data_IF_218560074245
#
_entry.id   IF_218560074245
#
_cell.length_a   1.000
_cell.length_b   1.000
_cell.length_c   1.000
_cell.angle_alpha   90.00
_cell.angle_beta   90.00
_cell.angle_gamma   90.00
#
_symmetry.space_group_name_H-M   'P 1'
#
loop_
_entity.id
_entity.type
_entity.pdbx_description
1 polymer ?
#
# COMPACT_ATOMS: atom_id res chain seq x y z
N UNK A 1 25.62 16.53 -4.34
CA UNK A 1 24.89 15.14 -3.55
C UNK A 1 23.67 14.63 -4.72
N UNK A 2 23.75 13.27 -4.57
CA UNK A 2 22.99 13.09 -5.50
C UNK A 2 21.66 12.19 -4.67
N UNK A 3 20.66 12.34 -4.84
CA UNK A 3 19.42 11.80 -4.22
C UNK A 3 18.91 10.50 -4.84
N UNK A 4 18.32 9.62 -4.37
CA UNK A 4 18.14 8.48 -4.78
C UNK A 4 16.62 8.45 -4.38
N UNK A 5 15.98 8.47 -5.49
CA UNK A 5 14.69 8.29 -5.31
C UNK A 5 14.05 6.91 -5.72
N UNK A 6 13.32 6.51 -5.06
CA UNK A 6 11.99 4.71 -5.38
C UNK A 6 11.28 4.74 -5.81
N UNK A 7 11.39 3.78 -6.71
CA UNK A 7 9.36 3.56 -7.43
C UNK A 7 8.78 2.39 -6.16
N UNK A 8 7.72 2.73 -5.30
CA UNK A 8 7.32 1.73 -4.94
C UNK A 8 5.89 0.96 -5.19
N UNK A 9 5.66 -0.43 -5.52
CA UNK A 9 4.52 -0.39 -5.44
C UNK A 9 3.93 -1.72 -4.26
N UNK A 10 2.43 -1.44 -4.56
CA UNK A 10 2.20 -2.03 -3.35
C UNK A 10 0.47 -2.62 -3.72
N UNK A 11 0.50 -4.26 -3.03
CA UNK A 11 -0.31 -4.77 -3.43
C UNK A 11 -1.73 -4.66 -2.75
N UNK A 12 -2.49 -4.01 -2.62
CA UNK A 12 -3.43 -3.55 -1.58
C UNK A 12 -4.10 -4.93 -1.26
N UNK A 13 -4.14 -5.61 -1.77
CA UNK A 13 -5.30 -6.73 -2.43
C UNK A 13 -4.50 -7.96 -1.75
N UNK A 14 -3.34 -7.43 -1.00
CA UNK A 14 -2.62 -8.45 0.03
C UNK A 14 -2.83 -8.82 1.33
N UNK A 15 -3.40 -7.28 1.62
CA UNK A 15 -3.69 -6.79 3.35
C UNK A 15 -5.27 -7.91 3.21
N UNK A 16 -4.54 -7.99 4.74
CA UNK A 16 -6.06 -9.01 5.34
C UNK A 16 -7.68 -9.30 4.78
N UNK A 17 -8.05 -9.74 4.73
CA UNK A 17 -9.94 -9.12 4.31
C UNK A 17 -9.82 -7.84 3.05
N UNK A 18 -9.15 -7.84 2.66
CA UNK A 18 -9.13 -6.68 1.49
C UNK A 18 -9.39 -7.36 0.35
N UNK A 19 -10.73 -6.81 -0.39
CA UNK A 19 -11.34 -6.94 -2.18
C UNK A 19 -12.06 -5.63 -2.40
N UNK A 20 -11.92 -6.04 -4.06
CA UNK A 20 -12.54 -4.81 -4.64
C UNK A 20 -13.93 -5.18 -4.93
N UNK A 21 -14.84 -4.03 -5.09
CA UNK A 21 -16.00 -3.79 -5.16
C UNK A 21 -16.66 -2.82 -5.31
N UNK A 22 -17.90 -2.91 -6.73
CA UNK A 22 -17.99 -1.59 -6.91
C UNK A 22 -19.11 -0.96 -6.11
N UNK A 23 -18.80 0.60 -5.73
CA UNK A 23 -19.36 1.51 -4.62
C UNK A 23 -20.15 2.42 -5.80
N UNK A 24 -21.75 2.49 -5.40
CA UNK A 24 -22.59 3.51 -5.64
C UNK A 24 -22.64 4.67 -5.21
N UNK A 25 -22.53 6.05 -5.67
CA UNK A 25 -22.71 7.35 -4.55
C UNK A 25 -23.80 7.42 -4.84
N UNK A 26 -24.32 7.75 -3.29
CA UNK A 26 -25.96 7.85 -3.28
C UNK A 26 -26.42 9.28 -3.46
N UNK A 27 -24.80 10.42 -3.81
CA UNK A 27 -25.29 11.54 -4.42
C UNK A 27 -25.50 11.94 -5.79
N UNK A 28 -24.37 11.39 -6.40
CA UNK A 28 -24.54 11.56 -8.03
C UNK A 28 -24.50 10.10 -8.65
N UNK A 29 -25.05 9.17 -7.91
CA UNK A 29 -25.56 7.93 -8.82
C UNK A 29 -24.29 7.26 -9.66
N UNK A 30 -23.06 7.75 -9.66
CA UNK A 30 -21.74 7.06 -10.52
C UNK A 30 -21.63 6.10 -9.26
N UNK A 31 -21.40 4.96 -10.46
CA UNK A 31 -20.67 3.77 -9.83
C UNK A 31 -18.82 3.86 -9.55
N UNK A 32 -18.34 3.43 -8.83
CA UNK A 32 -16.76 3.07 -9.01
C UNK A 32 -16.24 2.02 -8.82
N UNK A 33 -15.04 1.09 -9.62
CA UNK A 33 -14.58 0.16 -8.19
C UNK A 33 -13.56 0.57 -7.32
N UNK A 34 -13.92 -0.07 -5.94
CA UNK A 34 -12.97 0.15 -5.00
C UNK A 34 -12.65 -0.68 -4.77
N UNK A 35 -11.42 -0.43 -3.46
CA UNK A 35 -11.02 -1.45 -2.72
C UNK A 35 -11.37 -0.87 -1.45
N UNK A 36 -11.38 -2.18 -0.85
CA UNK A 36 -12.03 -2.02 0.83
C UNK A 36 -11.12 -2.99 1.68
N UNK A 37 -10.43 -2.64 2.86
CA UNK A 37 -9.70 -3.01 3.17
C UNK A 37 -9.89 -2.77 5.18
N UNK A 38 -10.42 -4.16 5.46
CA UNK A 38 -10.47 -3.86 6.56
C UNK A 38 -9.64 -3.49 7.89
N UNK A 39 -9.72 -2.38 8.31
CA UNK A 39 -8.49 -1.68 9.02
C UNK A 39 -8.26 -2.63 10.29
N UNK A 40 -9.36 -3.18 11.37
CA UNK A 40 -9.34 -3.89 12.65
C UNK A 40 -8.81 -5.49 12.14
N UNK A 41 -8.80 -5.69 10.80
CA UNK A 41 -7.97 -6.89 10.24
C UNK A 41 -6.32 -7.00 10.35
N UNK A 42 -5.85 -5.44 10.20
CA UNK A 42 -4.86 -5.42 10.13
C UNK A 42 -3.87 -4.67 10.83
N UNK A 43 -3.45 -5.09 12.22
CA UNK A 43 -2.72 -4.23 12.97
C UNK A 43 -1.41 -3.43 11.81
N UNK A 44 -1.25 -3.60 11.06
CA UNK A 44 -0.67 -2.62 10.59
C UNK A 44 -0.81 -1.42 10.35
N UNK A 45 -2.23 -1.12 10.11
CA UNK A 45 -2.67 -0.04 10.00
C UNK A 45 -3.50 0.88 11.10
N UNK A 46 -3.52 2.20 10.99
CA UNK A 46 -4.34 2.64 12.03
C UNK A 46 -5.13 3.94 11.80
N UNK A 47 -6.24 4.47 12.32
CA UNK A 47 -6.53 5.23 12.44
C UNK A 47 -6.46 6.69 12.85
N UNK A 48 -5.69 7.52 12.34
CA UNK A 48 -5.30 8.83 12.99
C UNK A 48 -6.27 10.12 13.16
N UNK A 49 -6.01 11.25 13.12
CA UNK A 49 -6.72 12.00 13.83
C UNK A 49 -6.93 12.61 11.45
N UNK A 50 -5.73 12.60 11.02
CA UNK A 50 -5.38 13.37 9.65
C UNK A 50 -5.69 12.27 8.82
N UNK A 51 -6.02 10.98 8.96
CA UNK A 51 -5.97 10.03 7.83
C UNK A 51 -5.71 8.69 8.76
N UNK A 52 -5.76 8.02 7.66
CA UNK A 52 -5.71 6.19 8.11
C UNK A 52 -4.03 5.76 7.46
N UNK A 53 -3.39 5.58 8.24
CA UNK A 53 -2.12 5.36 8.15
C UNK A 53 -2.09 3.59 8.03
N UNK A 54 -1.40 3.30 6.91
CA UNK A 54 -0.42 1.78 6.42
C UNK A 54 1.31 1.92 6.91
N UNK A 55 1.82 1.31 7.98
CA UNK A 55 3.00 1.19 8.40
C UNK A 55 3.80 -0.18 7.34
N UNK A 56 4.70 0.29 7.23
CA UNK A 56 5.08 -1.26 6.13
C UNK A 56 6.61 -0.78 6.77
N UNK A 57 7.81 -1.91 6.78
CA UNK A 57 8.89 -1.96 6.84
C UNK A 57 9.44 -2.82 5.35
N UNK A 58 10.92 -2.22 4.54
CA UNK A 58 11.17 -2.16 3.44
C UNK A 58 12.32 -3.43 4.04
N UNK A 59 12.36 -4.43 3.36
CA UNK A 59 13.72 -5.42 3.55
C UNK A 59 14.51 -5.16 2.50
N UNK A 60 16.25 -5.11 2.70
CA UNK A 60 16.99 -4.99 1.65
C UNK A 60 16.46 -6.90 1.18
N UNK A 61 16.87 -6.96 0.17
CA UNK A 61 16.91 -7.97 -0.82
C UNK A 61 17.81 -8.59 -0.75
N UNK A 62 18.72 -9.59 -0.43
CA UNK A 62 19.82 -10.16 -0.94
C UNK A 62 20.20 -10.33 -1.99
N UNK A 63 19.26 -11.05 -2.79
CA UNK A 63 19.40 -11.25 -4.18
C UNK A 63 18.69 -10.65 -4.85
N UNK A 64 18.73 -9.18 -5.31
CA UNK A 64 17.64 -8.60 -6.43
C UNK A 64 17.24 -8.96 -7.40
N UNK A 65 15.79 -9.24 -7.49
CA UNK A 65 15.15 -9.63 -8.58
C UNK A 65 14.10 -8.75 -9.58
N UNK A 66 14.57 -8.90 -10.66
CA UNK A 66 13.68 -7.76 -11.84
C UNK A 66 13.97 -6.54 -11.18
N UNK A 67 15.18 -6.22 -11.04
CA UNK A 67 15.60 -4.71 -10.35
C UNK A 67 14.87 -4.45 -9.18
N UNK A 68 14.59 -5.00 -8.15
CA UNK A 68 13.77 -4.71 -7.21
C UNK A 68 15.08 -5.19 -6.08
N UNK A 69 15.05 -3.90 -5.42
CA UNK A 69 16.47 -4.34 -4.33
C UNK A 69 15.60 -4.46 -3.06
N UNK A 70 14.37 -3.84 -2.22
CA UNK A 70 13.39 -4.20 -1.46
C UNK A 70 12.09 -4.60 -1.63
N UNK A 71 11.74 -5.38 -0.03
CA UNK A 71 10.55 -6.05 -0.60
C UNK A 71 9.83 -5.43 0.99
N UNK A 72 8.73 -4.92 0.89
CA UNK A 72 8.09 -4.57 1.93
C UNK A 72 7.12 -5.26 2.18
N UNK A 73 7.10 -4.96 3.64
CA UNK A 73 6.10 -6.22 4.28
C UNK A 73 5.09 -4.71 5.37
N UNK A 74 3.82 -5.86 6.06
CA UNK A 74 3.59 -4.92 7.07
C UNK A 74 4.23 -4.47 8.30
N UNK A 75 4.42 -3.63 9.21
CA UNK A 75 5.11 -3.65 10.38
C UNK A 75 4.37 -3.55 11.41
N UNK A 76 4.39 -4.77 12.12
CA UNK A 76 2.96 -5.00 12.77
C UNK A 76 3.82 -4.27 14.44
N UNK A 77 2.59 -3.91 14.71
CA UNK A 77 3.44 -3.84 16.44
C UNK A 77 3.76 -4.60 17.16
N UNK A 78 4.43 -4.05 17.96
CA UNK A 78 5.54 -4.89 19.04
C UNK A 78 4.60 -5.86 20.20
N UNK A 79 3.52 -5.31 20.29
CA UNK A 79 2.40 -6.37 20.94
C UNK A 79 1.97 -7.51 20.16
N UNK A 80 1.81 -7.46 18.90
CA UNK A 80 1.56 -8.43 18.01
C UNK A 80 2.63 -9.14 17.63
N UNK A 81 3.66 -8.69 17.13
CA UNK A 81 5.12 -9.51 17.05
C UNK A 81 5.50 -10.49 18.22
N UNK A 82 5.62 -10.44 19.60
CA UNK A 82 5.99 -10.52 20.77
C UNK A 82 5.03 -11.75 20.98
N UNK A 83 3.43 -11.50 19.92
CA UNK A 83 2.67 -13.68 20.35
C UNK A 83 2.55 -13.83 19.20
N UNK A 84 3.65 -13.90 17.85
CA UNK A 84 4.18 -14.79 16.93
C UNK A 84 4.80 -15.63 17.02
N UNK A 85 5.03 -16.61 16.57
CA UNK A 85 6.37 -17.19 16.80
C UNK A 85 7.05 -16.63 15.55
N UNK A 86 8.37 -17.34 15.44
CA UNK A 86 9.62 -17.01 14.83
C UNK A 86 8.78 -16.94 12.81
N UNK A 87 8.56 -18.43 13.31
CA UNK A 87 7.76 -19.12 11.60
C UNK A 87 6.45 -18.29 11.14
N UNK A 88 5.86 -17.61 12.57
CA UNK A 88 4.36 -16.76 11.78
C UNK A 88 5.22 -15.49 11.32
N UNK A 89 5.98 -15.23 12.25
CA UNK A 89 6.66 -13.57 11.38
C UNK A 89 7.36 -13.85 9.87
N UNK A 90 7.25 -15.18 10.07
CA UNK A 90 8.20 -15.18 8.20
C UNK A 90 7.52 -15.27 7.22
N UNK A 91 5.82 -15.79 7.98
CA UNK A 91 4.91 -16.13 6.48
C UNK A 91 4.13 -15.15 6.40
N UNK A 92 4.44 -13.54 6.85
CA UNK A 92 3.86 -12.42 6.98
C UNK A 92 3.97 -12.21 5.30
N UNK A 93 2.88 -12.06 4.61
CA UNK A 93 3.15 -11.78 2.69
C UNK A 93 3.30 -10.54 2.80
N UNK A 94 4.49 -10.20 1.58
CA UNK A 94 4.39 -9.13 1.28
C UNK A 94 3.31 -8.20 0.74
N UNK A 95 3.81 -6.93 1.09
CA UNK A 95 2.40 -6.07 0.08
C UNK A 95 3.02 -5.11 -0.81
N UNK A 96 4.43 -5.67 -1.22
CA UNK A 96 5.21 -4.89 -2.25
C UNK A 96 6.83 -4.84 -2.73
N UNK A 97 6.87 -4.15 -3.32
CA UNK A 97 8.18 -3.75 -4.01
C UNK A 97 8.98 -2.51 -3.70
N UNK A 98 10.10 -2.46 -3.91
CA UNK A 98 10.65 -1.04 -4.36
C UNK A 98 12.11 -1.22 -5.11
N UNK A 99 12.03 -0.39 -6.06
CA UNK A 99 13.16 -0.46 -7.03
C UNK A 99 13.64 1.01 -7.17
N UNK A 100 14.80 1.19 -7.27
CA UNK A 100 15.59 2.40 -7.21
C UNK A 100 14.52 3.07 -9.16
N UNK A 101 14.47 4.24 -8.54
CA UNK A 101 14.11 5.59 -9.66
C UNK A 101 15.10 5.31 -10.71
N UNK A 102 14.89 4.89 -12.23
CA UNK A 102 15.75 4.69 -13.66
C UNK A 102 16.04 6.11 -14.26
N UNK A 103 16.80 7.07 -14.57
CA UNK A 103 17.14 8.34 -14.75
C UNK A 103 15.69 8.57 -15.80
N UNK A 104 15.72 9.87 -15.81
CA UNK A 104 14.59 9.93 -16.91
C UNK A 104 15.25 9.07 -17.87
N UNK A 105 14.42 10.09 -18.58
CA UNK A 105 14.54 9.32 -19.81
C UNK A 105 12.88 8.17 -19.44
N UNK A 106 13.01 7.97 -18.44
CA UNK A 106 11.41 7.24 -18.51
C UNK A 106 10.42 7.43 -18.25
N UNK A 107 9.63 7.90 -18.27
CA UNK A 107 8.99 8.51 -17.60
C UNK A 107 7.93 8.53 -17.67
N UNK A 108 7.27 8.02 -17.56
CA UNK A 108 5.66 7.96 -17.31
C UNK A 108 4.83 8.83 -17.43
N UNK A 109 4.25 9.04 -17.70
CA UNK A 109 3.57 9.99 -17.34
C UNK A 109 2.35 9.70 -17.17
N UNK A 110 1.85 9.58 -16.85
CA UNK A 110 1.17 9.57 -16.15
C UNK A 110 0.28 9.80 -16.20
N UNK A 111 -0.52 9.89 -15.78
CA UNK A 111 -1.49 10.52 -15.84
C UNK A 111 -2.33 11.41 -14.63
N UNK A 112 -2.42 11.48 -15.05
CA UNK A 112 -3.04 11.84 -14.17
C UNK A 112 -3.98 12.48 -13.39
N UNK A 113 -4.21 12.74 -13.42
CA UNK A 113 -5.39 13.13 -13.28
C UNK A 113 -6.00 13.80 -11.92
N UNK A 114 -5.93 13.59 -11.71
CA UNK A 114 -6.72 14.15 -10.72
C UNK A 114 -7.62 14.70 -10.51
N UNK A 115 -7.76 14.60 -9.86
CA UNK A 115 -8.51 15.64 -9.73
C UNK A 115 -9.71 15.25 -9.03
N UNK A 116 -10.24 15.67 -8.72
CA UNK A 116 -11.13 15.49 -8.20
C UNK A 116 -11.91 16.30 -7.37
N UNK A 117 -12.24 16.38 -7.28
CA UNK A 117 -13.20 16.76 -6.04
C UNK A 117 -14.25 16.43 -5.54
N UNK A 118 -14.08 15.89 -5.11
CA UNK A 118 -14.86 15.38 -4.57
C UNK A 118 -16.05 15.92 -4.01
N UNK A 119 -16.88 15.55 -3.15
CA UNK A 119 -17.14 16.00 -2.12
C UNK A 119 -18.63 15.05 -1.88
N UNK A 120 -18.77 14.13 -2.56
CA UNK A 120 -20.23 13.64 -1.59
C UNK A 120 -19.70 12.35 -0.46
N UNK A 121 -20.37 11.97 -0.36
CA UNK A 121 -20.14 10.58 0.86
C UNK A 121 -18.81 9.92 0.28
N UNK A 122 -19.03 9.68 -1.28
CA UNK A 122 -17.84 8.65 -1.55
C UNK A 122 -17.50 9.84 -2.49
N UNK A 123 -15.65 9.33 -2.29
CA UNK A 123 -15.16 10.77 -2.90
C UNK A 123 -15.15 10.93 -4.60
N UNK A 124 -16.19 10.29 -4.94
CA UNK A 124 -16.25 10.42 -6.55
C UNK A 124 -17.91 10.68 -6.87
#
# INVERSE_FOLDING_TARGET
MERKNFNIRLNLQAMNGAFLRNMTSSKTGVTKRCIIIPVDDNPSMYIGEKGTYLNAIAYELEQPKYDDTHMLKPDLPKEVREQMTQEQRQQVPAIGNMRPQKPAGQQVTGNVSATEEAQDDLPF
#
